data_IF_319000472655
#
_entry.id   IF_319000472655
#
_cell.length_a   1.000
_cell.length_b   1.000
_cell.length_c   1.000
_cell.angle_alpha   90.00
_cell.angle_beta   90.00
_cell.angle_gamma   90.00
#
_symmetry.space_group_name_H-M   'P 1'
#
loop_
_entity.id
_entity.type
_entity.pdbx_description
1 polymer ?
#
# COMPACT_ATOMS: atom_id res chain seq x y z
N UNK A 1 -1.18 39.97 2.24
CA UNK A 1 -1.76 38.07 2.54
C UNK A 1 -0.39 37.64 3.52
N UNK A 2 0.67 37.34 3.09
CA UNK A 2 1.61 36.84 4.07
C UNK A 2 2.11 38.08 5.41
N UNK A 3 1.82 37.06 6.22
CA UNK A 3 2.14 37.29 7.60
C UNK A 3 3.25 36.77 8.37
N UNK A 4 4.41 37.26 8.47
CA UNK A 4 5.46 36.81 9.20
C UNK A 4 5.69 36.72 10.32
N UNK A 5 4.56 37.42 11.15
CA UNK A 5 4.70 37.08 12.85
C UNK A 5 3.72 35.64 13.14
N UNK A 6 3.33 35.53 11.85
CA UNK A 6 2.46 33.36 12.54
C UNK A 6 3.91 32.64 12.06
N UNK A 7 4.80 32.94 11.84
CA UNK A 7 6.00 31.85 11.95
C UNK A 7 6.42 31.58 13.39
N UNK A 8 5.46 32.66 13.99
CA UNK A 8 6.42 32.32 16.20
C UNK A 8 5.01 31.48 16.64
N UNK A 9 4.16 31.23 16.07
CA UNK A 9 2.82 30.34 16.15
C UNK A 9 3.67 28.81 16.49
N UNK A 10 4.73 28.47 15.41
CA UNK A 10 4.96 27.37 15.85
C UNK A 10 5.86 26.96 17.11
N UNK A 11 5.86 25.85 17.91
CA UNK A 11 6.54 25.56 18.55
C UNK A 11 7.77 24.83 18.05
N UNK A 12 9.26 24.80 19.15
CA UNK A 12 10.59 24.83 18.67
C UNK A 12 10.48 23.05 18.01
N UNK A 13 9.83 22.52 18.47
CA UNK A 13 9.97 21.27 17.93
C UNK A 13 8.87 20.94 16.14
N UNK A 14 8.04 21.65 16.25
CA UNK A 14 7.17 22.18 14.83
C UNK A 14 7.79 22.31 14.19
N UNK A 15 8.52 23.89 14.35
CA UNK A 15 9.65 24.63 13.77
C UNK A 15 11.09 23.63 13.22
N UNK A 16 11.59 23.01 14.12
CA UNK A 16 12.54 22.07 13.44
C UNK A 16 11.72 21.00 12.50
N UNK A 17 10.94 20.69 12.99
CA UNK A 17 10.62 19.51 11.99
C UNK A 17 10.14 20.17 10.34
N UNK A 18 9.86 21.54 10.87
CA UNK A 18 9.43 22.16 8.79
C UNK A 18 11.20 22.56 8.24
N UNK A 19 11.90 22.73 9.38
CA UNK A 19 13.56 23.29 8.91
C UNK A 19 14.09 22.34 8.35
N UNK A 20 13.59 20.93 9.17
CA UNK A 20 14.61 19.45 8.50
C UNK A 20 13.92 19.16 7.06
N UNK A 21 12.77 19.12 6.87
CA UNK A 21 12.27 18.32 5.98
C UNK A 21 11.28 19.21 4.54
N UNK A 22 10.72 20.49 5.15
CA UNK A 22 9.39 20.84 4.62
C UNK A 22 10.20 22.36 3.72
N UNK A 23 10.73 22.95 4.48
CA UNK A 23 11.66 24.37 3.82
C UNK A 23 12.09 23.77 2.85
N UNK A 24 12.00 24.41 1.25
CA UNK A 24 12.92 24.35 0.45
C UNK A 24 14.29 25.16 0.84
N UNK A 25 15.35 24.38 0.14
CA UNK A 25 17.07 24.04 0.29
C UNK A 25 17.48 24.23 -0.92
N UNK A 26 18.28 25.62 -0.61
CA UNK A 26 19.37 25.82 -2.22
C UNK A 26 20.97 25.51 -1.77
N UNK A 27 21.65 24.50 -2.12
CA UNK A 27 22.81 24.05 -1.44
C UNK A 27 22.82 23.91 -0.15
N UNK A 28 21.86 22.99 0.69
CA UNK A 28 22.05 22.80 2.31
C UNK A 28 21.40 23.77 3.13
N UNK A 29 21.28 24.81 2.31
CA UNK A 29 20.82 26.26 3.12
C UNK A 29 18.91 26.78 2.75
N UNK A 30 18.31 26.53 3.89
CA UNK A 30 16.96 26.98 3.83
C UNK A 30 16.93 28.35 3.16
N UNK A 31 15.58 28.22 2.12
CA UNK A 31 15.50 29.55 1.54
C UNK A 31 13.91 30.11 1.81
N UNK A 32 12.95 29.00 1.88
CA UNK A 32 11.99 29.02 2.40
C UNK A 32 11.43 29.66 3.68
N UNK A 33 10.44 30.56 4.18
CA UNK A 33 10.11 30.77 5.51
C UNK A 33 8.86 29.83 5.60
N UNK A 34 8.36 28.99 6.62
CA UNK A 34 7.16 28.59 6.89
C UNK A 34 5.75 29.15 6.14
N UNK A 35 6.03 30.64 6.09
CA UNK A 35 4.85 31.61 5.36
C UNK A 35 5.28 31.57 4.01
N UNK A 36 6.06 31.55 3.34
CA UNK A 36 6.60 31.28 1.90
C UNK A 36 6.13 30.12 1.51
N UNK A 37 6.43 28.64 2.21
CA UNK A 37 6.12 27.76 1.75
C UNK A 37 4.28 27.09 1.79
N UNK A 38 3.66 28.02 2.57
CA UNK A 38 2.31 28.10 3.02
C UNK A 38 1.34 28.74 1.98
N UNK A 39 2.23 29.94 1.63
CA UNK A 39 1.60 30.97 -0.28
C UNK A 39 2.08 30.13 -1.44
N UNK A 40 3.67 29.27 -1.25
CA UNK A 40 3.72 28.63 -2.40
C UNK A 40 2.28 27.74 -2.67
N UNK A 41 2.05 26.89 -1.48
CA UNK A 41 1.09 25.47 -1.51
C UNK A 41 -0.69 26.50 -2.09
N UNK A 42 -1.04 27.33 -1.24
CA UNK A 42 -1.68 28.33 -1.87
C UNK A 42 -1.91 28.66 -3.10
N UNK A 43 -1.20 29.49 -3.48
CA UNK A 43 -0.84 29.66 -5.02
C UNK A 43 -1.19 28.69 -5.78
N UNK A 44 -0.43 27.59 -5.61
CA UNK A 44 -0.20 26.15 -6.53
C UNK A 44 -1.56 25.26 -6.56
N UNK A 45 -2.27 25.50 -5.92
CA UNK A 45 -3.69 24.68 -5.46
C UNK A 45 -4.51 25.42 -5.74
N UNK A 46 -4.71 26.90 -5.31
CA UNK A 46 -5.66 27.53 -5.84
C UNK A 46 -6.07 28.30 -6.92
N UNK A 47 -4.37 28.40 -8.29
CA UNK A 47 -4.36 28.49 -9.32
C UNK A 47 -4.31 30.46 -9.39
N UNK A 48 -4.88 30.88 -9.72
CA UNK A 48 -5.29 32.06 -10.34
C UNK A 48 -5.80 33.12 -9.16
N UNK A 49 -6.71 32.65 -8.58
CA UNK A 49 -7.95 33.10 -7.98
C UNK A 49 -7.52 33.67 -6.59
N UNK A 50 -7.01 35.16 -6.51
CA UNK A 50 -6.45 36.20 -5.67
C UNK A 50 -7.56 35.83 -3.93
N UNK A 51 -8.71 35.81 -4.12
CA UNK A 51 -9.70 35.19 -2.94
C UNK A 51 -9.47 34.08 -2.21
N UNK A 52 -9.42 33.26 -3.08
CA UNK A 52 -9.55 31.68 -2.66
C UNK A 52 -7.81 31.25 -2.36
N UNK A 53 -6.98 32.07 -3.32
CA UNK A 53 -5.24 32.00 -2.20
C UNK A 53 -4.96 32.63 -1.06
N UNK A 54 -5.95 33.82 -1.10
CA UNK A 54 -5.89 34.07 0.15
C UNK A 54 -6.59 33.62 1.07
N UNK A 55 -7.47 32.74 1.22
CA UNK A 55 -8.52 31.87 2.17
C UNK A 55 -7.62 30.82 2.58
N UNK A 56 -7.36 29.95 1.13
CA UNK A 56 -6.14 28.98 1.63
C UNK A 56 -5.24 29.40 2.69
N UNK A 57 -4.68 30.66 1.99
CA UNK A 57 -3.26 31.27 3.06
C UNK A 57 -3.16 31.16 4.32
N UNK A 58 -4.60 31.93 4.66
CA UNK A 58 -5.14 32.20 5.95
C UNK A 58 -5.28 30.56 6.88
N UNK A 59 -6.01 29.88 6.23
CA UNK A 59 -6.09 28.64 6.68
C UNK A 59 -5.07 27.77 7.32
N UNK A 60 -4.01 27.83 6.46
CA UNK A 60 -2.78 27.39 6.51
C UNK A 60 -2.14 27.63 7.95
N UNK A 61 -2.00 29.06 7.14
CA UNK A 61 -0.89 29.87 8.15
C UNK A 61 -1.33 30.23 9.76
N UNK A 62 -2.59 29.94 9.76
CA UNK A 62 -3.50 30.14 10.94
C UNK A 62 -3.61 28.63 11.87
N UNK A 63 -2.88 27.27 11.28
CA UNK A 63 -2.87 26.34 11.65
C UNK A 63 -4.75 25.75 11.54
N UNK A 64 -5.31 26.36 11.19
CA UNK A 64 -6.80 25.64 11.19
C UNK A 64 -7.20 24.45 10.35
N UNK A 65 -5.96 24.26 9.35
CA UNK A 65 -6.05 22.80 8.60
C UNK A 65 -4.50 22.84 8.00
N UNK A 66 -3.76 21.90 7.49
CA UNK A 66 -2.76 21.56 6.86
C UNK A 66 -2.93 20.27 5.95
N UNK A 67 -2.26 20.96 4.89
CA UNK A 67 -2.37 19.43 3.78
C UNK A 67 -1.33 18.47 3.89
N UNK A 68 -1.44 17.22 3.11
CA UNK A 68 -0.73 16.39 3.47
C UNK A 68 0.90 16.41 3.05
N UNK A 69 2.01 15.96 3.21
CA UNK A 69 3.25 16.25 3.35
C UNK A 69 3.80 16.28 1.77
N UNK A 70 3.16 15.26 1.11
CA UNK A 70 3.24 15.58 -0.52
C UNK A 70 3.15 16.56 -1.23
N UNK A 71 2.34 17.52 -0.52
CA UNK A 71 1.38 18.69 -1.16
C UNK A 71 2.43 19.68 -0.34
N UNK A 72 2.57 19.56 0.45
CA UNK A 72 3.45 20.74 0.99
C UNK A 72 4.89 20.65 0.64
N UNK A 73 5.57 19.72 0.23
CA UNK A 73 6.57 19.28 -0.55
C UNK A 73 6.83 19.59 -1.76
N UNK A 74 5.97 19.33 -2.43
CA UNK A 74 5.53 19.33 -4.42
C UNK A 74 4.73 20.36 -5.22
N UNK A 75 4.11 21.34 -3.70
CA UNK A 75 3.54 22.02 -4.43
C UNK A 75 4.13 23.11 -5.32
N UNK A 76 3.98 23.80 -6.49
CA UNK A 76 4.74 24.67 -6.95
C UNK A 76 6.29 24.54 -7.77
N UNK A 77 6.75 22.99 -7.31
CA UNK A 77 7.94 22.87 -7.86
C UNK A 77 7.85 22.14 -9.44
N UNK A 78 8.69 21.66 -10.08
CA UNK A 78 8.38 20.88 -11.26
C UNK A 78 7.80 19.69 -11.41
N UNK A 79 7.80 18.86 -10.20
CA UNK A 79 7.30 17.91 -10.37
C UNK A 79 6.41 17.93 -9.44
N UNK A 80 5.03 17.97 -9.46
CA UNK A 80 3.94 18.06 -8.52
C UNK A 80 2.99 16.79 -8.53
N UNK A 81 3.74 16.04 -7.38
CA UNK A 81 3.30 14.88 -6.97
C UNK A 81 2.32 15.25 -5.68
N UNK A 82 1.01 15.36 -5.49
CA UNK A 82 0.71 16.46 -4.65
C UNK A 82 -0.03 15.29 -3.85
N UNK A 83 -0.22 13.96 -4.00
CA UNK A 83 -1.06 12.46 -3.68
C UNK A 83 0.03 11.83 -3.11
N UNK A 84 -0.66 11.31 -1.93
CA UNK A 84 0.53 10.29 -0.24
C UNK A 84 0.31 8.98 -1.12
N UNK A 85 -1.39 8.48 -1.49
CA UNK A 85 -1.17 6.95 -0.87
C UNK A 85 -1.83 7.07 -2.61
N UNK A 86 -1.73 5.56 -3.06
CA UNK A 86 -2.32 4.83 -4.30
C UNK A 86 -2.61 3.47 -3.94
N UNK A 87 -3.59 2.97 -4.64
CA UNK A 87 -4.30 1.46 -4.58
C UNK A 87 -4.02 1.01 -5.69
N UNK A 88 -3.12 -0.29 -6.09
CA UNK A 88 -3.21 -0.80 -7.37
C UNK A 88 -3.66 -2.42 -6.84
N UNK A 89 -4.26 -2.84 -8.07
CA UNK A 89 -4.66 -4.27 -8.37
C UNK A 89 -3.03 -4.70 -9.10
N UNK A 90 -2.83 -6.24 -8.74
CA UNK A 90 -1.80 -7.16 -9.53
C UNK A 90 -3.27 -6.80 -11.04
N UNK A 91 -2.48 -6.70 -12.03
CA UNK A 91 -2.82 -6.85 -13.51
C UNK A 91 -3.02 -7.93 -14.20
N UNK A 92 -2.11 -9.12 -14.11
CA UNK A 92 -2.38 -10.20 -14.45
C UNK A 92 -1.53 -11.37 -13.50
N UNK A 93 -2.58 -12.62 -13.34
CA UNK A 93 -2.00 -13.90 -13.12
C UNK A 93 -0.55 -14.39 -14.54
N UNK A 94 0.53 -13.57 -14.76
CA UNK A 94 1.33 -13.72 -15.68
C UNK A 94 2.44 -12.82 -15.46
N UNK A 95 3.82 -13.28 -16.21
CA UNK A 95 4.79 -12.82 -15.73
C UNK A 95 5.15 -11.17 -15.92
N UNK A 96 4.43 -10.78 -17.05
CA UNK A 96 4.02 -9.63 -17.86
C UNK A 96 3.58 -8.70 -16.58
N UNK A 97 1.85 -9.45 -16.08
CA UNK A 97 1.76 -8.23 -15.37
C UNK A 97 1.95 -8.28 -14.18
N UNK A 98 3.08 -9.12 -13.85
CA UNK A 98 3.24 -9.35 -12.27
C UNK A 98 4.81 -8.02 -12.25
N UNK A 99 5.57 -8.13 -13.44
CA UNK A 99 6.46 -6.79 -13.52
C UNK A 99 5.93 -5.64 -14.00
N UNK A 100 4.98 -5.74 -14.69
CA UNK A 100 4.20 -4.21 -14.95
C UNK A 100 3.77 -3.47 -13.70
N UNK A 101 2.77 -4.35 -12.66
CA UNK A 101 2.77 -3.83 -11.48
C UNK A 101 4.09 -3.64 -10.71
N UNK A 102 5.03 -4.60 -10.89
CA UNK A 102 6.51 -3.89 -9.94
C UNK A 102 6.85 -2.41 -10.28
N UNK A 103 6.78 -2.34 -11.57
CA UNK A 103 7.22 -1.03 -12.59
C UNK A 103 6.64 -0.14 -12.18
N UNK A 104 5.34 0.13 -12.07
CA UNK A 104 4.00 0.91 -11.61
C UNK A 104 4.65 1.50 -10.07
N UNK A 105 4.92 0.85 -9.29
CA UNK A 105 5.11 0.13 -7.56
C UNK A 105 6.15 1.27 -7.50
N UNK A 106 7.53 0.59 -8.41
CA UNK A 106 8.71 1.42 -8.56
C UNK A 106 8.89 3.28 -8.61
N UNK A 107 7.89 3.17 -9.62
CA UNK A 107 7.83 4.83 -10.17
C UNK A 107 6.81 5.65 -9.38
N UNK A 108 6.17 4.89 -8.24
CA UNK A 108 5.03 5.29 -7.63
C UNK A 108 6.05 5.73 -6.44
N UNK A 109 6.80 4.42 -5.88
CA UNK A 109 7.65 4.82 -4.63
C UNK A 109 8.92 5.73 -4.71
N UNK A 110 9.42 5.91 -6.02
CA UNK A 110 10.17 7.07 -6.95
C UNK A 110 9.78 8.24 -6.51
N UNK A 111 8.44 8.88 -6.23
CA UNK A 111 7.80 10.22 -6.19
C UNK A 111 7.16 10.03 -4.95
N UNK A 112 7.62 9.33 -4.16
CA UNK A 112 7.28 9.20 -2.29
C UNK A 112 6.23 8.40 -2.01
N UNK A 113 4.70 8.20 -3.18
CA UNK A 113 3.70 7.44 -2.82
C UNK A 113 4.00 6.70 -2.52
N UNK A 114 2.95 6.05 -1.02
CA UNK A 114 2.68 4.67 -0.51
C UNK A 114 1.62 3.97 -0.82
N UNK A 115 2.04 2.45 -1.28
CA UNK A 115 1.36 2.18 -1.68
C UNK A 115 0.36 0.96 -1.22
N UNK A 116 -1.05 0.66 -1.49
CA UNK A 116 -1.43 -0.84 -0.98
C UNK A 116 -1.42 -1.41 -2.31
N UNK A 117 -0.82 -2.64 -2.18
CA UNK A 117 -1.65 -3.67 -3.52
C UNK A 117 -2.00 -4.55 -3.40
N UNK A 118 -3.15 -5.19 -3.85
CA UNK A 118 -3.93 -6.45 -3.61
C UNK A 118 -3.26 -7.51 -4.58
N UNK A 119 -3.39 -8.43 -4.29
CA UNK A 119 -2.22 -9.98 -5.39
C UNK A 119 -3.55 -10.73 -5.14
N UNK A 120 -4.80 -10.82 -4.67
CA UNK A 120 -5.73 -11.91 -4.70
C UNK A 120 -5.91 -12.68 -5.78
N UNK A 121 -5.76 -12.30 -7.00
CA UNK A 121 -5.63 -12.99 -8.41
C UNK A 121 -3.99 -13.28 -8.88
N UNK A 122 -2.89 -13.65 -7.76
CA UNK A 122 -2.39 -14.22 -8.45
C UNK A 122 -2.17 -16.27 -8.09
N UNK A 123 -1.77 -17.07 -9.04
CA UNK A 123 -1.96 -18.49 -8.20
C UNK A 123 -1.46 -18.65 -7.37
N UNK A 124 -1.43 -19.54 -6.47
CA UNK A 124 -1.14 -20.13 -5.17
C UNK A 124 0.46 -21.19 -5.30
N UNK A 125 0.90 -21.65 -4.61
CA UNK A 125 1.61 -22.82 -4.83
C UNK A 125 1.40 -23.97 -5.62
N UNK A 126 2.21 -24.50 -6.61
CA UNK A 126 1.62 -26.05 -6.68
C UNK A 126 0.52 -25.79 -8.01
N UNK A 127 0.08 -24.53 -8.31
CA UNK A 127 -0.71 -24.29 -9.41
C UNK A 127 0.02 -24.95 -10.69
N UNK A 128 -0.30 -25.18 -11.80
CA UNK A 128 0.01 -25.43 -13.23
C UNK A 128 0.27 -24.33 -13.97
N UNK A 129 1.67 -24.55 -14.89
CA UNK A 129 1.76 -23.82 -15.52
C UNK A 129 1.82 -23.93 -16.78
N UNK A 130 0.64 -23.88 -17.76
CA UNK A 130 0.67 -24.52 -18.94
C UNK A 130 1.91 -24.30 -19.89
N UNK A 131 1.75 -22.64 -20.15
CA UNK A 131 3.25 -22.66 -20.92
C UNK A 131 4.72 -22.94 -20.83
N UNK A 132 4.81 -23.57 -19.49
CA UNK A 132 6.46 -23.98 -18.74
C UNK A 132 6.10 -25.52 -18.84
N UNK A 133 5.21 -26.05 -18.61
CA UNK A 133 5.14 -27.49 -18.23
C UNK A 133 5.09 -28.12 -17.06
N UNK A 134 5.32 -26.57 -15.71
CA UNK A 134 5.72 -26.29 -14.50
C UNK A 134 4.71 -26.23 -14.13
N UNK A 135 4.72 -26.11 -12.15
CA UNK A 135 4.11 -25.37 -10.98
C UNK A 135 4.68 -24.43 -10.39
N UNK A 136 3.83 -23.47 -9.95
CA UNK A 136 4.43 -22.58 -9.48
C UNK A 136 4.84 -22.58 -8.38
N UNK A 137 5.89 -21.30 -7.54
CA UNK A 137 6.24 -21.14 -6.29
C UNK A 137 5.13 -20.39 -5.81
N UNK A 138 4.07 -19.96 -5.69
CA UNK A 138 3.47 -19.19 -5.22
C UNK A 138 3.94 -17.97 -5.18
N UNK A 139 2.85 -17.27 -3.89
CA UNK A 139 3.12 -15.67 -3.97
C UNK A 139 4.29 -15.15 -3.22
N UNK A 140 4.78 -16.14 -2.10
CA UNK A 140 6.50 -15.48 -1.48
C UNK A 140 7.46 -15.33 -2.25
N UNK A 141 7.85 -16.13 -3.53
CA UNK A 141 9.04 -15.34 -4.24
C UNK A 141 8.49 -14.42 -5.27
N UNK A 142 7.59 -13.90 -5.41
CA UNK A 142 7.32 -12.99 -5.85
C UNK A 142 7.40 -11.91 -4.93
N UNK A 143 6.99 -11.91 -4.13
CA UNK A 143 6.20 -10.95 -3.00
C UNK A 143 8.21 -10.58 -2.34
N UNK A 144 9.34 -11.84 -2.48
CA UNK A 144 10.53 -11.20 -1.93
C UNK A 144 10.83 -10.14 -3.15
N UNK A 145 10.43 -10.31 -4.33
CA UNK A 145 11.02 -9.45 -5.29
C UNK A 145 10.49 -7.86 -5.36
N UNK A 146 9.07 -8.10 -4.43
CA UNK A 146 8.17 -6.67 -4.37
C UNK A 146 9.19 -5.80 -3.30
N UNK A 147 9.84 -7.03 -1.80
CA UNK A 147 10.27 -6.90 -0.96
C UNK A 147 11.75 -6.14 -0.96
N UNK A 148 12.72 -6.35 -2.32
CA UNK A 148 13.54 -5.96 -2.73
C UNK A 148 13.55 -4.86 -3.34
N UNK A 149 12.64 -4.64 -4.08
CA UNK A 149 11.92 -3.23 -5.23
C UNK A 149 11.32 -2.28 -4.04
N UNK A 150 10.94 -2.30 -2.77
CA UNK A 150 10.27 -1.65 -1.49
C UNK A 150 11.80 -0.71 -1.35
N UNK A 151 12.88 -1.91 -1.06
CA UNK A 151 14.22 -1.40 -0.06
C UNK A 151 15.39 -0.28 -1.12
N UNK A 152 15.11 -0.93 -2.43
CA UNK A 152 16.09 -0.43 -3.43
C UNK A 152 15.32 1.52 -4.14
N UNK A 153 14.60 1.07 -4.02
CA UNK A 153 13.54 2.80 -4.17
C UNK A 153 12.82 3.18 -3.13
N UNK A 154 14.23 3.31 -2.50
CA UNK A 154 13.72 4.85 -1.22
C UNK A 154 13.58 5.84 -1.67
N UNK A 155 12.57 6.59 -1.27
CA UNK A 155 11.69 7.91 -1.52
C UNK A 155 12.58 9.20 -1.37
N UNK A 156 12.77 9.71 -2.05
CA UNK A 156 13.46 11.09 -2.29
C UNK A 156 14.97 11.46 -2.04
N UNK A 157 15.44 9.86 -2.13
CA UNK A 157 16.81 10.08 -1.50
C UNK A 157 17.57 9.68 -0.23
N UNK A 158 16.82 9.30 0.79
CA UNK A 158 16.55 8.84 1.84
C UNK A 158 15.41 9.38 2.40
N UNK A 159 14.54 10.36 2.03
CA UNK A 159 14.01 11.29 2.88
C UNK A 159 12.64 10.29 3.02
N UNK A 160 12.37 8.78 3.02
CA UNK A 160 11.33 7.76 3.75
C UNK A 160 11.62 6.66 3.00
N UNK A 161 11.69 5.70 3.59
CA UNK A 161 11.63 4.13 3.01
C UNK A 161 10.57 3.71 1.89
N UNK A 162 10.34 3.08 0.96
CA UNK A 162 9.44 2.67 0.16
C UNK A 162 8.60 1.85 1.18
N UNK A 163 7.37 2.39 1.14
CA UNK A 163 6.13 1.49 1.66
C UNK A 163 5.19 0.94 0.80
N UNK A 164 4.91 -0.18 1.18
CA UNK A 164 4.03 -1.08 0.18
C UNK A 164 3.40 -2.09 1.27
N UNK A 165 1.76 -1.88 1.54
CA UNK A 165 1.12 -2.91 2.06
C UNK A 165 0.62 -3.86 0.98
N UNK A 166 0.79 -4.92 1.17
CA UNK A 166 0.23 -5.97 0.49
C UNK A 166 -1.49 -6.68 0.80
N UNK A 167 -2.40 -7.09 0.30
CA UNK A 167 -3.98 -7.24 0.69
C UNK A 167 -3.75 -8.53 -0.26
N UNK A 168 -4.18 -9.53 1.24
CA UNK A 168 -4.81 -11.12 0.49
C UNK A 168 -5.70 -11.62 1.44
N UNK A 169 -6.88 -12.20 0.56
CA UNK A 169 -7.47 -12.40 0.86
C UNK A 169 -7.64 -13.92 1.95
N UNK A 170 -8.38 -14.53 2.68
CA UNK A 170 -7.95 -15.69 3.72
C UNK A 170 -8.17 -17.09 3.42
N UNK A 171 -8.90 -16.87 2.02
CA UNK A 171 -9.10 -18.31 1.05
C UNK A 171 -8.33 -18.41 0.46
N UNK A 172 -6.84 -17.79 0.39
CA UNK A 172 -6.28 -17.66 -0.59
C UNK A 172 -5.15 -19.12 -0.36
N UNK A 173 -4.65 -20.02 -0.94
CA UNK A 173 -4.02 -21.06 -0.76
C UNK A 173 -2.56 -20.86 0.02
N UNK A 174 -2.15 -19.75 -0.01
CA UNK A 174 -0.51 -19.09 0.38
C UNK A 174 -0.43 -18.56 1.29
N UNK A 175 -2.00 -18.40 2.39
CA UNK A 175 -2.09 -17.43 3.35
C UNK A 175 -1.70 -17.64 4.58
N UNK A 176 -1.58 -19.03 4.73
CA UNK A 176 -0.76 -19.06 5.67
C UNK A 176 1.03 -18.97 6.01
N UNK A 177 1.41 -19.07 4.40
CA UNK A 177 2.64 -18.84 4.01
C UNK A 177 2.95 -16.87 4.07
N UNK A 178 1.85 -16.85 4.00
CA UNK A 178 1.79 -14.87 4.11
C UNK A 178 1.92 -14.45 5.01
N UNK A 179 1.40 -15.10 6.34
CA UNK A 179 0.99 -14.18 7.08
C UNK A 179 2.61 -14.39 7.98
N UNK A 180 3.75 -15.43 8.08
CA UNK A 180 4.58 -15.60 7.97
C UNK A 180 5.88 -14.68 7.65
N UNK A 181 5.47 -13.98 6.55
CA UNK A 181 6.12 -13.51 5.32
C UNK A 181 7.09 -11.90 6.41
N UNK A 182 6.62 -11.48 7.69
CA UNK A 182 7.17 -10.26 8.43
C UNK A 182 7.52 -11.12 10.16
N UNK A 183 7.47 -12.95 10.22
CA UNK A 183 8.16 -13.52 11.50
C UNK A 183 9.47 -12.87 11.52
N UNK A 184 10.66 -13.06 12.91
CA UNK A 184 11.98 -12.52 12.89
C UNK A 184 12.74 -13.74 12.60
N UNK A 185 12.00 -14.92 12.91
CA UNK A 185 12.70 -16.24 12.81
C UNK A 185 12.28 -17.20 11.74
N UNK A 186 13.10 -17.48 10.89
CA UNK A 186 12.58 -18.84 10.06
C UNK A 186 13.79 -18.17 8.47
N UNK A 187 13.80 -19.12 7.79
CA UNK A 187 15.18 -19.07 6.75
C UNK A 187 14.48 -17.42 5.63
N UNK A 188 15.25 -16.71 5.57
CA UNK A 188 15.73 -15.39 4.64
C UNK A 188 15.17 -15.78 3.69
N UNK A 189 14.73 -16.91 2.75
CA UNK A 189 13.93 -17.24 1.73
C UNK A 189 12.69 -17.02 1.51
N UNK A 190 11.97 -17.37 2.68
CA UNK A 190 10.72 -17.22 2.99
C UNK A 190 9.91 -15.87 3.59
N UNK A 191 10.62 -14.41 3.50
CA UNK A 191 10.34 -13.38 4.25
C UNK A 191 10.84 -12.17 3.37
N UNK A 192 9.93 -11.52 3.84
CA UNK A 192 9.57 -9.91 3.00
C UNK A 192 9.17 -8.84 4.32
N UNK A 193 10.44 -8.62 5.35
CA UNK A 193 10.01 -7.54 6.42
C UNK A 193 9.50 -6.33 5.93
N UNK A 194 10.31 -5.50 4.72
CA UNK A 194 10.41 -4.52 4.30
C UNK A 194 9.09 -4.50 3.75
N UNK A 195 8.33 -5.28 3.39
CA UNK A 195 6.40 -5.10 3.34
C UNK A 195 5.84 -5.13 4.00
N UNK A 196 4.25 -4.50 4.20
CA UNK A 196 3.43 -4.20 5.31
C UNK A 196 2.44 -5.36 4.14
N UNK A 197 1.54 -5.78 5.26
CA UNK A 197 0.71 -7.05 5.20
C UNK A 197 -0.69 -6.61 5.48
N UNK A 198 -1.97 -7.09 5.18
CA UNK A 198 -2.58 -6.51 5.31
C UNK A 198 -3.89 -8.09 5.00
N UNK A 199 -5.16 -8.25 5.57
CA UNK A 199 -6.25 -8.74 5.17
C UNK A 199 -7.06 -8.24 4.63
N UNK A 200 -7.50 -9.28 3.27
CA UNK A 200 -8.63 -8.24 2.97
C UNK A 200 -9.64 -9.47 3.66
N UNK A 201 -10.45 -9.25 4.62
CA UNK A 201 -11.31 -10.21 5.28
C UNK A 201 -12.63 -9.51 4.56
N UNK A 202 -13.66 -11.38 4.29
CA UNK A 202 -14.84 -11.66 3.72
C UNK A 202 -15.77 -11.93 4.95
N UNK A 203 -17.02 -11.05 5.40
CA UNK A 203 -17.66 -11.57 6.41
C UNK A 203 -17.93 -13.49 6.65
N UNK A 204 -17.88 -14.07 5.59
CA UNK A 204 -18.33 -15.49 5.73
C UNK A 204 -17.17 -15.91 6.72
N UNK A 205 -15.45 -15.35 6.36
CA UNK A 205 -14.70 -16.25 7.32
C UNK A 205 -15.06 -15.73 8.96
N UNK A 206 -15.50 -14.62 9.21
CA UNK A 206 -15.60 -14.41 10.65
C UNK A 206 -16.80 -14.95 11.23
N UNK A 207 -18.18 -15.66 10.09
CA UNK A 207 -19.00 -16.32 10.94
C UNK A 207 -18.25 -17.63 10.81
N UNK A 208 -17.49 -18.42 10.29
CA UNK A 208 -17.29 -19.58 10.21
C UNK A 208 -16.20 -19.58 10.99
N UNK A 209 -15.12 -18.82 11.65
CA UNK A 209 -14.65 -18.86 12.77
C UNK A 209 -15.27 -18.38 14.27
N UNK A 210 -16.55 -17.91 14.04
CA UNK A 210 -17.26 -17.89 15.29
C UNK A 210 -17.77 -19.60 15.37
N UNK A 211 -18.33 -19.80 14.35
CA UNK A 211 -19.01 -21.18 14.61
C UNK A 211 -18.02 -22.36 14.63
N UNK A 212 -17.02 -22.40 14.76
CA UNK A 212 -16.02 -23.19 14.58
C UNK A 212 -16.08 -24.10 13.15
N UNK A 213 -16.38 -23.84 12.36
CA UNK A 213 -16.58 -24.44 10.97
C UNK A 213 -15.12 -24.65 10.18
N UNK A 214 -15.13 -25.66 8.92
CA UNK A 214 -14.40 -25.67 7.79
C UNK A 214 -14.02 -24.19 7.41
N UNK A 215 -12.86 -23.88 6.81
CA UNK A 215 -13.03 -23.22 6.05
C UNK A 215 -11.41 -23.84 4.66
N UNK A 216 -12.37 -23.57 3.77
CA UNK A 216 -11.46 -24.03 2.33
C UNK A 216 -10.37 -22.82 1.54
N UNK A 217 -9.60 -23.39 1.74
CA UNK A 217 -8.36 -22.66 0.46
C UNK A 217 -8.50 -22.85 -0.81
N UNK A 218 -8.00 -21.60 -1.46
CA UNK A 218 -8.12 -21.81 -2.79
C UNK A 218 -7.11 -21.54 -3.73
N UNK A 219 -6.66 -21.90 -4.82
CA UNK A 219 -5.84 -21.26 -6.10
C UNK A 219 -7.13 -20.62 -6.81
N UNK A 220 -6.49 -19.13 -6.99
CA UNK A 220 -7.25 -18.11 -8.07
C UNK A 220 -7.17 -18.46 -9.32
N UNK A 221 -6.20 -19.58 -9.73
CA UNK A 221 -5.97 -20.34 -11.25
C UNK A 221 -7.44 -20.82 -11.34
N UNK A 222 -8.15 -21.88 -10.23
CA UNK A 222 -9.03 -22.79 -10.69
C UNK A 222 -10.26 -22.03 -10.06
N UNK A 223 -10.41 -20.94 -9.55
CA UNK A 223 -11.29 -20.35 -8.67
C UNK A 223 -11.35 -18.86 -9.19
N UNK A 224 -11.65 -18.48 -10.18
CA UNK A 224 -11.52 -17.45 -10.74
C UNK A 224 -12.55 -16.32 -10.16
N UNK A 225 -12.55 -14.80 -9.91
CA UNK A 225 -13.44 -14.04 -9.37
C UNK A 225 -13.83 -14.21 -8.42
N UNK A 226 -13.43 -14.67 -7.35
CA UNK A 226 -13.86 -14.57 -6.24
C UNK A 226 -13.44 -13.41 -5.47
N UNK A 227 -12.74 -12.85 -6.18
CA UNK A 227 -11.95 -11.77 -5.29
C UNK A 227 -12.81 -9.93 -5.81
N UNK A 228 -13.90 -10.52 -6.81
CA UNK A 228 -13.98 -9.67 -7.67
C UNK A 228 -15.57 -9.67 -7.06
N UNK A 229 -16.21 -10.40 -6.35
CA UNK A 229 -17.51 -10.73 -5.73
C UNK A 229 -17.22 -10.39 -4.30
N UNK A 230 -18.58 -9.49 -3.66
CA UNK A 230 -18.43 -9.45 -2.00
C UNK A 230 -20.06 -9.33 -1.39
N UNK A 231 -20.05 -10.07 -0.01
CA UNK A 231 -21.34 -10.04 0.52
C UNK A 231 -22.46 -11.49 0.14
N UNK A 232 -23.11 -11.60 0.04
CA UNK A 232 -23.68 -12.72 -0.52
C UNK A 232 -23.84 -13.22 -1.86
N UNK A 233 -22.75 -12.53 -2.61
CA UNK A 233 -22.20 -13.35 -3.83
C UNK A 233 -21.38 -13.72 -4.04
N UNK A 234 -20.20 -13.42 -2.93
CA UNK A 234 -18.86 -14.16 -2.96
C UNK A 234 -19.25 -15.19 -1.91
N UNK A 235 -20.48 -14.95 -0.78
CA UNK A 235 -20.84 -16.60 0.12
C UNK A 235 -20.91 -17.73 -0.89
N UNK A 236 -21.96 -17.25 -1.96
CA UNK A 236 -22.65 -18.19 -2.73
C UNK A 236 -21.63 -19.28 -3.69
N UNK A 237 -20.76 -18.14 -4.29
CA UNK A 237 -19.46 -18.58 -5.34
C UNK A 237 -18.64 -19.51 -4.45
N UNK A 238 -17.92 -18.92 -3.38
CA UNK A 238 -17.20 -19.74 -2.35
C UNK A 238 -17.51 -20.81 -2.37
N UNK A 239 -18.90 -21.28 -1.73
CA UNK A 239 -19.82 -22.20 -1.50
C UNK A 239 -19.85 -23.55 -2.44
N UNK A 240 -20.26 -22.77 -3.59
CA UNK A 240 -20.38 -23.50 -5.03
C UNK A 240 -18.67 -24.10 -5.44
N UNK A 241 -17.49 -23.30 -5.15
CA UNK A 241 -16.42 -23.70 -5.26
C UNK A 241 -16.15 -25.15 -4.39
N UNK A 242 -16.61 -25.53 -3.44
CA UNK A 242 -16.79 -25.95 -2.30
C UNK A 242 -17.41 -27.37 -2.89
N UNK A 243 -18.39 -27.10 -3.19
CA UNK A 243 -19.30 -28.34 -3.70
C UNK A 243 -18.47 -29.26 -4.64
N UNK A 244 -18.05 -28.40 -5.93
CA UNK A 244 -17.33 -28.33 -7.06
C UNK A 244 -16.08 -29.00 -6.58
N UNK A 245 -15.76 -29.26 -5.13
CA UNK A 245 -14.23 -30.11 -4.87
C UNK A 245 -13.00 -28.99 -5.26
N UNK A 246 -13.32 -27.64 -5.95
CA UNK A 246 -11.63 -27.03 -6.57
C UNK A 246 -10.57 -26.58 -5.45
N UNK A 247 -11.28 -26.96 -4.05
CA UNK A 247 -10.29 -26.68 -2.76
C UNK A 247 -9.07 -27.35 -3.14
N UNK A 248 -8.31 -26.54 -2.81
CA UNK A 248 -6.71 -26.72 -2.25
C UNK A 248 -6.73 -27.71 -0.86
N UNK A 249 -6.79 -26.95 0.05
CA UNK A 249 -6.77 -27.69 1.13
C UNK A 249 -8.40 -27.07 2.24
N UNK A 250 -8.82 -27.74 3.16
CA UNK A 250 -9.47 -27.46 4.06
C UNK A 250 -8.91 -27.19 5.37
N UNK A 251 -9.64 -26.83 6.45
CA UNK A 251 -8.70 -26.08 7.58
C UNK A 251 -9.86 -26.09 8.46
N UNK A 252 -9.82 -25.61 9.96
CA UNK A 252 -10.54 -25.47 10.78
C UNK A 252 -10.67 -23.29 10.36
N UNK A 253 -11.79 -22.58 10.45
CA UNK A 253 -11.44 -21.46 10.17
C UNK A 253 -10.76 -21.03 11.72
N UNK A 254 -11.16 -21.40 12.94
CA UNK A 254 -10.24 -20.77 14.14
C UNK A 254 -8.61 -21.07 14.17
N UNK A 255 -8.64 -22.39 13.38
CA UNK A 255 -6.88 -22.86 13.02
C UNK A 255 -6.13 -21.55 12.61
N UNK A 256 -6.82 -20.75 11.39
CA UNK A 256 -6.26 -19.70 10.67
C UNK A 256 -6.09 -18.61 11.71
N UNK A 257 -7.46 -18.39 12.32
CA UNK A 257 -7.30 -17.20 13.04
C UNK A 257 -6.57 -17.01 14.04
N UNK A 258 -6.51 -17.86 14.73
CA UNK A 258 -5.58 -18.16 15.89
C UNK A 258 -3.74 -18.27 15.90
N UNK A 259 -3.27 -19.25 14.81
CA UNK A 259 -2.53 -19.48 14.80
C UNK A 259 -1.72 -19.99 15.28
N UNK A 260 -1.73 -20.27 16.32
CA UNK A 260 -1.26 -20.59 17.57
C UNK A 260 0.15 -20.57 17.31
N UNK A 261 1.08 -19.76 18.25
CA UNK A 261 2.25 -20.77 18.55
C UNK A 261 2.03 -21.92 19.98
#
# INVERSE_FOLDING_TARGET
>A
MIDYKRDYQFDYFGYKTLERSYLLKVKGVVVERPQDMFMRVAVAVAGDDLEEIRELYDLLSLCYYTHATPTLFNAGCKMQQLSSCFLLAMQEDSINGIYDTLKDCALISKSAGGIGLHIHNIRATGAPIIGTNGVSNGIVPMLKVFNETARYVDQGGGKRKGSFAVYLEPWHADIESFLDLRKNHGKEEFRARDLFLALWVPDLFMERVETDAEWTLFSPHNTKGLSDLYGAEFTQKYQEYERMGLGVKTIKARQLMTQNH
#
